data_IF_516041720262
#
_entry.id   IF_516041720262
#
_cell.length_a   1.000
_cell.length_b   1.000
_cell.length_c   1.000
_cell.angle_alpha   90.00
_cell.angle_beta   90.00
_cell.angle_gamma   90.00
#
_symmetry.space_group_name_H-M   'P 1'
#
loop_
_entity.id
_entity.type
_entity.pdbx_description
1 polymer ?
#
# COMPACT_ATOMS: atom_id res chain seq x y z
N UNK A 1 -17.52 4.15 15.50
CA UNK A 1 -16.99 3.72 14.54
C UNK A 1 -16.46 4.49 14.28
N UNK A 2 -14.58 4.31 14.19
CA UNK A 2 -13.41 5.19 13.79
C UNK A 2 -13.97 5.48 12.82
N UNK A 3 -13.41 6.54 11.88
CA UNK A 3 -13.62 6.85 9.99
C UNK A 3 -12.69 5.80 9.72
N UNK A 4 -12.71 5.32 8.78
CA UNK A 4 -11.91 4.08 7.96
C UNK A 4 -11.16 5.29 6.86
N UNK A 5 -10.25 4.92 6.77
CA UNK A 5 -9.35 6.23 5.84
C UNK A 5 -8.40 4.80 5.20
N UNK A 6 -8.11 5.75 4.15
CA UNK A 6 -6.79 5.13 2.82
C UNK A 6 -6.04 6.51 2.12
N UNK A 7 -4.46 5.66 2.34
CA UNK A 7 -3.50 5.90 1.37
C UNK A 7 -2.92 5.16 0.74
N UNK A 8 -2.11 5.59 -0.51
CA UNK A 8 -1.33 5.08 -1.66
C UNK A 8 -0.13 5.44 -1.57
N UNK A 9 0.94 4.17 -1.95
CA UNK A 9 2.45 4.73 -2.09
C UNK A 9 2.90 3.88 -3.47
N UNK A 10 3.44 4.60 -4.02
CA UNK A 10 3.74 4.07 -5.43
C UNK A 10 5.28 4.76 -5.69
N UNK A 11 5.60 4.69 -6.90
CA UNK A 11 7.43 4.90 -7.43
C UNK A 11 8.37 3.78 -7.86
N UNK A 12 9.20 3.81 -8.50
CA UNK A 12 9.89 2.69 -9.22
C UNK A 12 10.43 1.27 -8.46
N UNK A 13 10.59 0.43 -9.38
CA UNK A 13 11.35 -0.83 -8.29
C UNK A 13 12.55 -0.53 -7.61
N UNK A 14 12.52 -1.01 -6.19
CA UNK A 14 13.80 -0.76 -5.37
C UNK A 14 13.65 0.14 -4.73
N UNK A 15 13.17 1.41 -4.67
CA UNK A 15 12.71 2.84 -4.45
C UNK A 15 12.59 3.08 -2.69
N UNK A 16 12.41 1.38 -2.66
CA UNK A 16 11.61 1.13 -0.69
C UNK A 16 10.80 1.33 -0.27
N UNK A 17 9.46 1.22 -1.03
CA UNK A 17 8.07 1.60 -1.25
C UNK A 17 7.87 0.50 0.04
N UNK A 18 8.02 -0.79 -0.08
CA UNK A 18 7.37 -1.79 0.61
C UNK A 18 8.05 -1.89 2.30
N UNK A 19 9.43 -1.17 2.50
CA UNK A 19 10.45 -1.18 3.38
C UNK A 19 9.55 -0.05 4.26
N UNK A 20 9.19 1.33 3.60
CA UNK A 20 8.32 2.12 3.99
C UNK A 20 6.92 2.22 4.47
N UNK A 21 6.30 1.56 4.12
CA UNK A 21 4.94 0.64 4.48
C UNK A 21 4.78 -0.07 5.19
N UNK A 22 5.73 -1.47 5.71
CA UNK A 22 6.45 -2.30 6.62
C UNK A 22 6.49 -1.08 7.79
N UNK A 23 7.06 -0.10 7.65
CA UNK A 23 7.41 0.59 9.21
C UNK A 23 6.31 0.97 9.23
N UNK A 24 5.81 2.56 9.00
CA UNK A 24 4.79 2.34 9.13
C UNK A 24 3.45 1.64 9.79
N UNK A 25 3.20 0.46 8.81
CA UNK A 25 2.37 -0.40 9.54
C UNK A 25 2.40 -1.01 10.65
N UNK A 26 4.35 -1.08 10.77
CA UNK A 26 4.65 -1.37 12.61
C UNK A 26 4.21 -0.07 13.69
N UNK A 27 4.31 0.66 13.13
CA UNK A 27 4.30 1.50 13.83
C UNK A 27 2.49 2.04 14.40
N UNK A 28 1.95 2.09 13.33
CA UNK A 28 0.30 2.25 13.33
C UNK A 28 -0.47 1.45 14.08
N UNK A 29 -0.46 0.07 13.97
CA UNK A 29 -0.81 -1.71 14.46
C UNK A 29 -1.09 -1.48 15.51
N UNK A 30 -0.11 -0.11 16.64
CA UNK A 30 -0.36 -0.48 18.10
C UNK A 30 -1.54 0.56 18.31
N UNK A 31 -2.17 1.28 17.93
CA UNK A 31 -3.29 2.53 17.99
C UNK A 31 -4.67 1.82 17.17
N UNK A 32 -3.66 1.53 15.83
CA UNK A 32 -5.08 1.30 14.50
C UNK A 32 -5.10 -0.34 14.62
N UNK A 33 -6.74 -0.02 13.67
CA UNK A 33 -6.86 -1.70 12.87
C UNK A 33 -5.76 -1.41 11.62
N UNK A 34 -4.44 -2.08 10.88
CA UNK A 34 -4.16 -1.85 9.83
C UNK A 34 -4.81 -2.74 8.71
N UNK A 35 -4.94 -2.37 7.90
CA UNK A 35 -5.30 -3.22 6.52
C UNK A 35 -4.24 -2.60 5.68
N UNK A 36 -3.40 -3.46 4.86
CA UNK A 36 -2.54 -3.58 3.24
C UNK A 36 -2.64 -3.89 2.20
N UNK A 37 -3.04 -3.46 1.26
CA UNK A 37 -3.39 -3.87 0.27
C UNK A 37 -2.13 -3.49 -1.14
N UNK A 38 -1.76 -5.06 -1.45
CA UNK A 38 -0.39 -4.72 -2.39
C UNK A 38 -1.09 -5.00 -4.00
N UNK A 39 -0.83 -4.41 -4.70
CA UNK A 39 -1.04 -4.69 -6.25
C UNK A 39 0.26 -5.79 -6.46
N UNK A 40 0.17 -6.37 -7.45
CA UNK A 40 1.23 -7.76 -8.12
C UNK A 40 0.88 -7.63 -9.69
N UNK A 41 1.02 -6.32 -10.59
CA UNK A 41 0.77 -6.21 -11.81
C UNK A 41 1.15 -7.66 -12.99
N UNK A 42 2.18 -8.46 -12.14
CA UNK A 42 2.92 -9.59 -13.04
C UNK A 42 2.52 -10.84 -12.38
N UNK A 43 0.81 -10.72 -11.22
CA UNK A 43 1.22 -12.23 -11.12
C UNK A 43 2.03 -13.01 -10.19
N UNK A 44 3.12 -12.63 -9.91
CA UNK A 44 4.73 -13.75 -9.28
C UNK A 44 4.15 -13.83 -7.86
N UNK A 45 2.97 -13.27 -7.45
CA UNK A 45 2.71 -13.69 -5.76
C UNK A 45 2.13 -14.96 -5.19
N UNK A 46 3.15 -15.67 -4.83
CA UNK A 46 2.51 -17.09 -3.88
C UNK A 46 2.55 -17.54 -2.43
N UNK A 47 1.41 -17.21 -2.50
CA UNK A 47 1.19 -17.71 -0.64
C UNK A 47 0.86 -18.85 0.26
N UNK A 48 0.57 -19.91 -1.15
CA UNK A 48 0.09 -21.09 -0.56
C UNK A 48 1.35 -22.38 -1.05
N UNK A 49 1.06 -23.35 -0.46
CA UNK A 49 2.50 -24.83 -1.15
C UNK A 49 1.72 -25.66 -1.90
N UNK A 50 2.20 -25.61 -3.05
CA UNK A 50 2.00 -26.39 -3.73
C UNK A 50 1.74 -28.11 -3.46
N UNK A 51 0.76 -28.40 -4.22
CA UNK A 51 0.45 -30.12 -3.55
C UNK A 51 -0.42 -30.15 -2.20
N UNK A 52 -0.57 -29.41 -1.68
CA UNK A 52 -1.66 -29.45 -0.47
C UNK A 52 -3.14 -29.07 -0.59
N UNK A 53 -3.62 -29.75 0.41
CA UNK A 53 -5.37 -29.71 0.08
C UNK A 53 -5.66 -28.01 0.01
N UNK A 54 -5.44 -27.20 0.45
CA UNK A 54 -5.36 -25.48 0.09
C UNK A 54 -5.25 -25.38 -0.84
N UNK A 55 -4.17 -25.80 -1.67
CA UNK A 55 -3.58 -25.30 -3.04
C UNK A 55 -4.73 -26.17 -3.92
N UNK A 56 -4.99 -27.09 -3.96
CA UNK A 56 -5.68 -27.84 -4.44
C UNK A 56 -7.20 -27.07 -4.90
N UNK A 57 -7.94 -27.19 -3.65
CA UNK A 57 -9.26 -25.98 -3.65
C UNK A 57 -9.05 -24.73 -4.34
N UNK A 58 -8.17 -24.05 -4.04
CA UNK A 58 -7.81 -23.15 -4.69
C UNK A 58 -7.59 -22.97 -5.94
N UNK A 59 -7.58 -24.34 -6.44
CA UNK A 59 -7.26 -24.54 -7.72
C UNK A 59 -8.72 -24.44 -8.34
N UNK A 60 -9.41 -24.99 -7.86
CA UNK A 60 -11.01 -25.52 -8.47
C UNK A 60 -11.68 -24.29 -8.98
N UNK A 61 -11.49 -22.87 -8.83
CA UNK A 61 -12.18 -21.46 -8.91
C UNK A 61 -13.43 -21.14 -7.71
N UNK A 62 -13.12 -22.17 -6.99
CA UNK A 62 -14.09 -22.05 -5.83
C UNK A 62 -13.49 -20.67 -5.11
N UNK A 63 -14.41 -19.90 -4.36
CA UNK A 63 -13.67 -19.10 -3.13
C UNK A 63 -13.56 -19.78 -2.11
N UNK A 64 -12.25 -19.91 -1.75
CA UNK A 64 -11.93 -20.67 -0.58
C UNK A 64 -11.23 -20.04 0.89
N UNK A 65 -11.79 -20.47 2.07
CA UNK A 65 -11.26 -19.90 3.21
C UNK A 65 -10.43 -21.13 4.32
N UNK A 66 -9.34 -20.80 4.20
CA UNK A 66 -8.37 -21.72 5.15
C UNK A 66 -8.80 -20.76 6.51
N UNK A 67 -9.01 -21.57 7.59
CA UNK A 67 -9.42 -20.96 8.65
C UNK A 67 -8.21 -21.85 9.74
N UNK A 68 -7.38 -21.21 11.34
CA UNK A 68 -7.13 -21.60 12.15
C UNK A 68 -7.03 -20.78 13.33
N UNK A 69 -6.65 -21.31 14.70
CA UNK A 69 -6.79 -21.03 15.69
C UNK A 69 -6.37 -19.32 16.29
N UNK A 70 -4.96 -19.09 14.70
CA UNK A 70 -4.49 -17.95 14.92
C UNK A 70 -4.35 -16.90 13.86
N UNK A 71 -5.33 -17.45 12.73
CA UNK A 71 -5.36 -16.33 11.02
C UNK A 71 -6.57 -17.05 10.28
N UNK A 72 -7.05 -16.03 9.36
CA UNK A 72 -7.84 -16.61 8.33
C UNK A 72 -7.37 -16.34 7.10
N UNK A 73 -7.23 -17.31 6.12
CA UNK A 73 -6.82 -17.49 5.06
C UNK A 73 -7.80 -17.21 3.95
N UNK A 74 -7.79 -16.13 2.88
CA UNK A 74 -8.96 -16.24 1.90
C UNK A 74 -8.43 -16.41 0.64
N UNK A 75 -8.62 -17.51 -0.28
CA UNK A 75 -7.77 -17.71 -1.78
C UNK A 75 -9.54 -17.60 -2.22
N UNK A 76 -9.35 -16.23 -3.50
CA UNK A 76 -10.00 -15.74 -4.59
C UNK A 76 -9.48 -15.67 -5.86
N UNK A 77 -9.57 -16.52 -6.99
CA UNK A 77 -9.32 -16.12 -8.29
C UNK A 77 -10.07 -15.38 -9.14
N UNK A 78 -11.01 -14.36 -8.59
CA UNK A 78 -11.88 -13.72 -9.04
C UNK A 78 -11.31 -12.14 -8.58
N UNK A 79 -11.28 -11.47 -9.64
CA UNK A 79 -10.68 -10.01 -10.12
C UNK A 79 -11.99 -9.10 -8.69
N UNK A 80 -11.54 -8.09 -8.18
CA UNK A 80 -11.89 -7.50 -6.64
C UNK A 80 -11.75 -6.17 -6.75
N UNK A 81 -12.50 -5.24 -6.83
CA UNK A 81 -12.65 -3.62 -6.48
C UNK A 81 -11.99 -3.45 -5.26
N UNK A 82 -11.40 -2.02 -5.01
CA UNK A 82 -11.34 -1.65 -3.95
C UNK A 82 -12.15 -1.47 -2.95
N UNK A 83 -13.50 -1.47 -3.80
CA UNK A 83 -14.80 -1.16 -2.74
C UNK A 83 -15.54 -2.80 -2.20
N UNK A 84 -15.33 -4.18 -2.72
CA UNK A 84 -14.80 -5.70 -2.45
C UNK A 84 -14.12 -5.58 -1.55
N UNK A 85 -12.82 -5.11 -1.88
CA UNK A 85 -11.52 -5.35 -0.81
C UNK A 85 -11.99 -4.98 0.44
N UNK A 86 -12.30 -3.66 0.32
CA UNK A 86 -12.62 -2.91 1.85
C UNK A 86 -14.14 -3.35 2.56
N UNK A 87 -14.81 -3.64 1.99
CA UNK A 87 -15.99 -4.49 2.35
C UNK A 87 -15.70 -6.13 2.86
N UNK A 88 -14.87 -6.32 2.20
CA UNK A 88 -14.03 -7.83 2.81
C UNK A 88 -13.34 -7.83 4.13
N UNK A 89 -12.46 -6.94 4.00
CA UNK A 89 -11.97 -6.39 5.35
C UNK A 89 -13.10 -6.19 6.23
N UNK A 90 -13.70 -5.12 5.86
CA UNK A 90 -14.73 -4.61 7.09
C UNK A 90 -13.74 -3.86 7.83
N UNK A 91 -13.53 -4.47 9.27
CA UNK A 91 -12.79 -4.07 10.38
C UNK A 91 -11.37 -3.62 10.68
N UNK A 92 -11.74 -2.34 9.97
CA UNK A 92 -9.92 -1.50 9.57
C UNK A 92 -9.84 -0.23 10.13
N UNK A 93 -9.07 0.70 10.65
CA UNK A 93 -8.93 1.85 10.66
C UNK A 93 -8.66 2.79 9.95
N UNK A 94 -7.16 1.83 8.86
CA UNK A 94 -6.48 2.52 8.01
C UNK A 94 -6.21 1.29 6.93
N UNK A 95 -6.26 2.03 5.67
CA UNK A 95 -6.03 1.05 4.44
C UNK A 95 -4.62 1.51 3.80
N UNK A 96 -3.45 1.11 3.91
CA UNK A 96 -1.93 0.93 3.00
C UNK A 96 -2.20 0.25 1.61
N UNK A 97 -2.03 1.10 0.72
CA UNK A 97 -2.19 0.69 -0.69
C UNK A 97 -1.29 0.58 -1.32
N UNK A 98 -0.20 -0.34 -1.96
CA UNK A 98 1.27 -0.65 -2.33
C UNK A 98 0.82 -0.87 -3.96
N UNK A 99 1.25 0.60 -4.59
CA UNK A 99 0.62 -0.15 -5.97
C UNK A 99 -0.96 1.05 -6.75
N UNK A 100 -0.74 0.52 -7.87
CA UNK A 100 -2.59 1.03 -8.83
C UNK A 100 -2.59 2.02 -8.81
N UNK A 101 -1.77 2.71 -9.70
CA UNK A 101 -1.47 4.31 -9.71
C UNK A 101 -2.63 4.76 -10.22
N UNK A 102 -3.93 4.38 -10.67
CA UNK A 102 -4.92 4.74 -11.39
C UNK A 102 -5.99 4.78 -9.85
N UNK A 103 -6.02 4.60 -8.91
CA UNK A 103 -7.02 4.23 -7.47
C UNK A 103 -6.64 6.13 -7.08
N UNK A 104 -7.89 6.59 -6.94
CA UNK A 104 -8.34 8.08 -6.07
C UNK A 104 -8.15 8.50 -5.18
N UNK A 105 -6.59 7.95 -4.49
CA UNK A 105 -6.34 8.33 -3.00
C UNK A 105 -5.05 9.15 -3.11
N UNK A 106 -5.09 9.62 -2.31
CA UNK A 106 -3.74 10.61 -1.71
C UNK A 106 -2.98 9.76 -1.86
N UNK A 107 -1.87 10.01 -2.25
CA UNK A 107 -0.51 9.22 -2.68
C UNK A 107 1.01 9.94 -2.45
N UNK A 108 1.62 9.30 -1.82
CA UNK A 108 3.07 9.25 -1.98
C UNK A 108 3.49 8.37 -2.86
N UNK A 109 4.89 9.14 -3.94
CA UNK A 109 5.59 8.35 -4.67
C UNK A 109 7.01 8.40 -3.65
N UNK A 110 7.53 7.21 -4.05
CA UNK A 110 9.15 7.15 -3.14
C UNK A 110 10.02 6.78 -4.20
N UNK A 111 11.00 7.66 -4.01
CA UNK A 111 12.10 8.02 -4.46
C UNK A 111 13.49 7.64 -3.77
N UNK A 112 14.58 7.05 -4.33
CA UNK A 112 15.79 6.76 -4.27
C UNK A 112 16.68 7.45 -5.30
N UNK A 113 18.08 7.65 -5.12
CA UNK A 113 19.18 8.35 -6.41
C UNK A 113 18.80 9.29 -7.53
N UNK A 114 16.93 8.65 -7.99
CA UNK A 114 16.53 9.14 -9.23
C UNK A 114 15.09 9.85 -8.62
N UNK A 115 14.38 10.81 -9.22
CA UNK A 115 12.86 10.79 -9.03
C UNK A 115 12.71 10.51 -10.66
N UNK A 116 11.61 9.91 -10.10
CA UNK A 116 10.84 10.20 -11.88
C UNK A 116 9.82 10.63 -11.87
N UNK A 117 10.04 11.61 -12.73
CA UNK A 117 8.44 12.59 -13.10
C UNK A 117 7.05 12.29 -13.53
N UNK A 118 7.24 10.98 -14.06
CA UNK A 118 5.90 10.63 -14.62
C UNK A 118 4.51 10.14 -13.40
N UNK A 119 5.77 9.92 -11.82
CA UNK A 119 4.65 9.79 -11.20
C UNK A 119 4.15 10.84 -10.62
N UNK A 120 4.78 12.46 -10.68
CA UNK A 120 3.50 13.64 -9.82
C UNK A 120 2.67 13.97 -10.26
N UNK A 121 1.84 13.16 -11.50
CA UNK A 121 0.91 13.53 -12.14
C UNK A 121 -0.26 12.80 -11.56
N UNK A 122 0.49 11.49 -10.24
CA UNK A 122 -0.79 10.65 -9.77
C UNK A 122 0.06 10.64 -8.08
N UNK A 123 0.41 12.40 -7.68
CA UNK A 123 0.84 11.91 -6.45
C UNK A 123 0.81 13.24 -5.70
N UNK A 124 0.28 13.73 -4.69
CA UNK A 124 0.09 14.40 -3.50
C UNK A 124 1.62 14.77 -2.98
N UNK A 125 2.16 13.81 -2.68
CA UNK A 125 3.41 14.12 -1.94
C UNK A 125 4.45 13.02 -2.87
N UNK A 126 6.01 13.21 -2.23
CA UNK A 126 7.06 12.51 -3.09
C UNK A 126 8.03 12.31 -1.41
N UNK A 127 8.71 11.07 -1.27
CA UNK A 127 9.29 10.99 0.01
C UNK A 127 10.49 10.58 -0.61
N UNK A 128 11.92 11.22 -0.28
CA UNK A 128 13.03 11.32 -0.82
C UNK A 128 14.13 10.74 0.26
N UNK A 129 15.25 10.13 0.23
CA UNK A 129 16.62 9.87 0.68
C UNK A 129 17.35 11.35 0.27
N UNK A 130 18.82 11.36 1.09
CA UNK A 130 19.74 12.49 0.89
C UNK A 130 20.57 11.98 -0.69
N UNK A 131 19.76 10.58 -1.15
CA UNK A 131 21.05 10.76 -2.39
C UNK A 131 20.07 11.50 -3.46
N UNK A 132 19.15 12.01 -3.50
CA UNK A 132 18.64 13.16 -4.81
C UNK A 132 19.12 14.37 -4.24
N UNK A 133 19.86 14.62 -5.36
CA UNK A 133 20.05 16.47 -5.55
C UNK A 133 18.82 17.40 -5.95
N UNK A 134 17.91 17.87 -5.16
CA UNK A 134 16.41 18.23 -5.52
C UNK A 134 17.25 19.21 -6.21
N UNK A 135 18.16 20.09 -6.58
CA UNK A 135 18.62 21.38 -7.08
C UNK A 135 18.63 20.66 -8.88
N UNK A 136 18.47 19.50 -9.48
CA UNK A 136 18.36 18.68 -10.39
C UNK A 136 17.05 18.90 -10.59
N UNK A 137 15.83 19.14 -10.10
CA UNK A 137 14.32 18.57 -10.17
C UNK A 137 13.19 19.95 -9.95
N UNK A 138 12.56 20.08 -10.75
CA UNK A 138 11.39 21.34 -10.96
C UNK A 138 10.14 20.07 -10.68
N UNK A 139 9.74 20.05 -8.77
CA UNK A 139 9.09 19.99 -8.34
C UNK A 139 7.62 20.76 -8.19
N UNK A 140 6.28 20.24 -8.97
CA UNK A 140 5.35 21.08 -8.85
C UNK A 140 4.82 21.54 -7.32
N UNK A 141 4.44 22.95 -7.21
CA UNK A 141 4.32 23.59 -5.89
C UNK A 141 3.01 22.52 -5.17
N UNK A 142 1.98 22.21 -5.79
CA UNK A 142 1.62 21.27 -5.11
C UNK A 142 1.60 19.40 -5.03
N UNK A 143 2.77 19.37 -4.71
CA UNK A 143 3.44 18.01 -4.56
C UNK A 143 4.34 18.53 -2.79
N UNK A 144 4.00 17.67 -1.85
CA UNK A 144 4.86 17.79 -0.45
C UNK A 144 6.17 17.15 -0.78
N UNK A 145 6.91 17.28 -0.08
CA UNK A 145 8.32 17.14 -0.28
C UNK A 145 8.66 16.22 0.96
N UNK A 146 8.44 14.91 0.98
CA UNK A 146 8.94 14.60 2.70
C UNK A 146 10.04 13.46 2.79
N UNK A 147 11.02 13.96 4.05
CA UNK A 147 12.00 12.72 3.68
C UNK A 147 11.72 11.04 4.47
N UNK A 148 12.08 10.75 3.18
CA UNK A 148 12.05 9.20 3.31
C UNK A 148 12.51 8.53 4.49
N UNK A 149 13.41 9.20 5.06
CA UNK A 149 13.80 8.61 6.53
C UNK A 149 13.21 8.80 7.83
N UNK A 150 12.41 9.97 7.35
CA UNK A 150 11.37 10.74 8.67
C UNK A 150 10.10 9.82 8.94
N UNK A 151 9.85 8.58 9.22
CA UNK A 151 8.78 7.82 9.24
C UNK A 151 7.71 8.55 10.02
N UNK A 152 8.12 9.57 11.06
CA UNK A 152 7.21 10.04 11.86
C UNK A 152 6.38 10.81 10.92
N UNK A 153 7.30 11.97 10.37
CA UNK A 153 6.53 12.98 9.53
C UNK A 153 5.66 12.22 8.64
N UNK A 154 6.26 10.87 7.53
CA UNK A 154 5.35 10.87 6.98
C UNK A 154 4.09 9.91 7.13
N UNK A 155 4.19 9.46 8.47
CA UNK A 155 2.88 9.30 9.74
C UNK A 155 1.40 10.64 10.21
N UNK A 156 2.43 11.64 10.11
CA UNK A 156 1.62 13.13 9.97
C UNK A 156 0.97 13.04 8.59
N UNK A 157 1.83 12.96 7.68
CA UNK A 157 1.18 13.61 6.35
C UNK A 157 0.29 12.90 5.83
N UNK A 158 0.22 11.51 6.76
CA UNK A 158 -0.98 10.38 6.16
C UNK A 158 -2.31 10.36 7.22
N UNK A 159 -1.93 11.73 8.35
CA UNK A 159 -2.99 11.81 9.05
C UNK A 159 -3.90 12.76 8.76
N UNK A 160 -3.12 13.86 7.72
CA UNK A 160 -3.61 14.93 7.43
C UNK A 160 -3.90 14.75 6.11
N UNK A 161 -3.56 14.02 5.34
CA UNK A 161 -4.39 14.07 3.51
C UNK A 161 -4.88 12.42 4.14
N UNK A 162 -4.72 11.57 4.31
CA UNK A 162 -6.05 10.05 4.15
C UNK A 162 -7.23 10.43 3.51
N UNK A 163 -7.39 9.38 2.36
CA UNK A 163 -8.85 9.89 2.22
C UNK A 163 -9.92 9.13 2.95
N UNK A 164 -10.96 9.56 3.64
CA UNK A 164 -11.95 8.57 4.19
C UNK A 164 -13.12 7.82 3.01
N UNK A 165 -12.96 6.63 3.41
CA UNK A 165 -13.60 5.57 2.73
C UNK A 165 -15.03 5.39 2.85
#
# INVERSE_FOLDING_TARGET
MSKRVAVAFTGPSNSGKTTLVEKIAKILIKERKVAIMKNDPKDKAHFDVEGKDSHKFSQTGAEVVVTSPTRTTYFSQREKTLDDIVAMINDFDILLVEGLKTLPLPRIAVFRNKIDESYFSCSEAIAIDDTIDMATYTIPESIDILDLNNTDQIIEWIHAHAKQL
#
